data_IF_353394528646
#
_entry.id   IF_353394528646
#
_cell.length_a   1.000
_cell.length_b   1.000
_cell.length_c   1.000
_cell.angle_alpha   90.00
_cell.angle_beta   90.00
_cell.angle_gamma   90.00
#
_symmetry.space_group_name_H-M   'P 1'
#
loop_
_entity.id
_entity.type
_entity.pdbx_description
1 polymer ?
#
# COMPACT_ATOMS: atom_id res chain seq x y z
N UNK A 1 6.16 -3.42 27.90
CA UNK A 1 4.56 -3.34 27.27
C UNK A 1 5.80 -3.17 26.03
N UNK A 2 5.33 -4.36 25.56
CA UNK A 2 5.70 -4.68 23.99
C UNK A 2 5.75 -3.70 23.11
N UNK A 3 6.58 -3.50 22.09
CA UNK A 3 6.95 -1.92 21.05
C UNK A 3 6.91 -2.69 19.82
N UNK A 4 5.77 -2.37 18.75
CA UNK A 4 5.33 -2.14 17.65
C UNK A 4 5.85 -1.83 16.15
N UNK A 5 6.65 -2.10 15.53
CA UNK A 5 7.54 -1.28 14.69
C UNK A 5 6.85 -1.22 13.51
N UNK A 6 6.81 0.06 13.17
CA UNK A 6 6.46 0.54 11.68
C UNK A 6 7.28 1.01 10.71
N UNK A 7 7.41 0.89 9.74
CA UNK A 7 7.56 1.28 8.73
C UNK A 7 7.46 1.69 7.00
N UNK A 8 7.68 3.62 6.94
CA UNK A 8 7.37 4.00 6.31
C UNK A 8 8.17 4.03 5.24
N UNK A 9 8.17 4.58 3.99
CA UNK A 9 8.82 4.93 2.79
C UNK A 9 8.59 6.51 2.36
N UNK A 10 9.12 7.43 2.43
CA UNK A 10 8.73 9.24 1.38
C UNK A 10 9.96 9.74 1.13
N UNK A 11 9.61 10.51 0.42
CA UNK A 11 10.12 11.67 -0.02
C UNK A 11 9.37 12.93 0.04
N UNK A 12 10.26 14.23 -0.17
CA UNK A 12 9.61 15.64 0.01
C UNK A 12 8.34 15.77 -0.76
N UNK A 13 7.55 15.55 -1.61
CA UNK A 13 6.14 15.40 -2.06
C UNK A 13 5.34 14.34 -1.49
N UNK A 14 6.06 13.54 -0.77
CA UNK A 14 4.66 12.89 -0.15
C UNK A 14 4.88 13.02 1.09
N UNK A 15 5.09 14.00 1.71
CA UNK A 15 5.62 14.21 3.26
C UNK A 15 4.12 14.28 3.68
N UNK A 16 3.16 14.82 3.48
CA UNK A 16 2.01 15.41 3.71
C UNK A 16 1.23 14.68 3.59
N UNK A 17 1.31 13.47 2.89
CA UNK A 17 0.32 11.91 3.32
C UNK A 17 0.87 11.40 3.46
N UNK A 18 2.37 10.83 3.80
CA UNK A 18 2.97 10.22 5.13
C UNK A 18 2.53 10.64 6.16
N UNK A 19 1.82 11.98 6.30
CA UNK A 19 2.32 12.61 8.44
C UNK A 19 0.88 12.27 8.40
N UNK A 20 -0.20 12.54 7.30
CA UNK A 20 -1.44 12.20 7.85
C UNK A 20 -2.01 10.54 7.62
N UNK A 21 -0.83 9.91 7.38
CA UNK A 21 -1.04 8.39 7.48
C UNK A 21 -0.34 7.92 8.78
N UNK A 22 0.76 8.60 9.26
CA UNK A 22 1.24 8.18 10.21
C UNK A 22 0.42 8.75 11.64
N UNK A 23 -0.42 10.16 11.87
CA UNK A 23 -1.62 10.59 12.21
C UNK A 23 -2.66 9.51 12.84
N UNK A 24 -3.14 8.84 11.69
CA UNK A 24 -4.05 7.70 11.47
C UNK A 24 -3.51 6.22 12.18
N UNK A 25 -2.16 6.73 12.71
CA UNK A 25 -1.71 5.42 12.81
C UNK A 25 -2.08 5.81 14.27
N UNK A 26 -0.99 6.67 14.78
CA UNK A 26 -0.92 7.12 16.23
C UNK A 26 -2.78 6.81 16.58
N UNK A 27 -3.25 7.85 16.09
CA UNK A 27 -4.80 8.08 16.77
C UNK A 27 -5.56 6.76 16.68
N UNK A 28 -5.42 5.56 16.12
CA UNK A 28 -6.20 4.79 16.03
C UNK A 28 -5.28 3.07 17.19
N UNK A 29 -4.06 3.66 17.56
CA UNK A 29 -3.00 3.06 18.24
C UNK A 29 -2.35 3.29 19.95
N UNK A 30 -3.20 4.01 20.19
CA UNK A 30 -2.84 4.84 21.26
C UNK A 30 -2.51 3.57 22.98
N UNK A 31 -3.13 2.75 22.96
CA UNK A 31 -2.73 1.96 23.83
C UNK A 31 -1.72 0.81 23.43
N UNK A 32 -0.60 0.64 22.39
CA UNK A 32 0.27 0.22 22.03
C UNK A 32 1.27 1.15 22.02
N UNK A 33 3.00 0.87 22.49
CA UNK A 33 3.76 1.56 21.96
C UNK A 33 4.70 1.20 20.80
N UNK A 34 4.67 2.63 20.10
CA UNK A 34 4.90 2.24 18.55
C UNK A 34 6.16 3.08 18.23
N UNK A 35 6.96 2.55 17.20
CA UNK A 35 8.13 2.41 17.15
C UNK A 35 8.31 2.78 15.51
N UNK A 36 8.33 4.24 15.14
CA UNK A 36 7.63 4.83 13.06
C UNK A 36 8.54 4.79 12.82
N UNK A 37 9.74 4.21 11.89
CA UNK A 37 10.43 4.01 11.17
C UNK A 37 10.51 4.68 9.56
N UNK A 38 10.74 5.66 9.36
CA UNK A 38 10.95 6.67 8.15
C UNK A 38 12.19 6.55 7.41
N UNK A 39 12.34 6.10 6.10
CA UNK A 39 13.38 5.71 5.48
C UNK A 39 12.97 7.38 4.36
N UNK A 40 13.81 8.00 4.46
CA UNK A 40 13.55 9.21 3.60
C UNK A 40 14.42 9.58 2.34
N UNK A 41 13.30 10.53 1.72
CA UNK A 41 14.33 11.20 0.53
C UNK A 41 14.01 12.68 0.52
N UNK A 42 15.15 13.44 0.81
CA UNK A 42 15.05 14.94 0.52
C UNK A 42 14.32 15.71 1.64
N UNK A 43 13.77 15.51 2.83
CA UNK A 43 13.57 16.21 3.96
C UNK A 43 14.33 16.97 3.76
N UNK A 44 13.81 18.49 4.24
CA UNK A 44 13.92 19.73 5.00
C UNK A 44 14.39 19.47 6.83
N UNK A 45 14.80 20.40 7.39
CA UNK A 45 14.64 20.49 8.71
C UNK A 45 12.91 21.14 9.39
N UNK A 46 12.51 21.09 8.19
CA UNK A 46 10.93 21.47 8.90
C UNK A 46 10.00 20.12 9.30
N UNK A 47 10.18 19.54 8.03
CA UNK A 47 9.69 18.06 8.29
C UNK A 47 10.29 17.20 9.23
N UNK A 48 11.62 16.99 9.62
CA UNK A 48 12.41 16.42 10.55
C UNK A 48 11.57 17.22 11.96
N UNK A 49 11.71 18.24 12.23
CA UNK A 49 10.95 18.94 13.09
C UNK A 49 9.44 18.70 13.55
N UNK A 50 8.85 18.50 12.61
CA UNK A 50 7.20 17.93 12.46
C UNK A 50 7.28 16.84 13.13
N UNK A 51 8.15 15.71 12.52
CA UNK A 51 7.98 14.38 12.94
C UNK A 51 8.70 14.36 14.15
N UNK A 52 9.84 15.05 14.77
CA UNK A 52 10.19 15.00 16.37
C UNK A 52 8.88 15.18 17.40
N UNK A 53 8.28 16.76 16.90
CA UNK A 53 7.34 17.09 17.61
C UNK A 53 6.17 15.84 18.11
N UNK A 54 5.90 14.70 16.85
CA UNK A 54 4.89 13.91 16.90
C UNK A 54 5.16 12.99 18.83
N UNK A 55 6.79 12.76 18.94
CA UNK A 55 7.08 12.54 20.21
C UNK A 55 6.75 12.94 21.67
N UNK A 56 6.73 14.54 21.05
CA UNK A 56 6.59 15.24 22.21
C UNK A 56 4.86 15.31 22.50
N UNK A 57 3.83 14.94 21.59
CA UNK A 57 2.61 15.25 21.38
C UNK A 57 2.29 13.81 22.24
N UNK A 58 2.95 12.33 21.49
CA UNK A 58 2.39 11.35 21.58
C UNK A 58 3.27 10.15 22.61
N UNK A 59 3.05 10.17 23.97
CA UNK A 59 4.22 9.78 24.97
C UNK A 59 4.70 7.95 23.81
N UNK A 60 3.54 7.76 23.28
CA UNK A 60 3.57 6.06 23.27
C UNK A 60 4.46 5.88 21.99
N UNK A 61 4.47 7.07 21.29
CA UNK A 61 5.47 7.44 20.14
C UNK A 61 6.89 7.20 19.81
N UNK A 62 7.99 6.75 19.42
CA UNK A 62 8.81 7.04 18.88
C UNK A 62 9.41 7.12 17.06
N UNK A 63 10.07 8.48 16.69
CA UNK A 63 10.10 8.40 15.66
C UNK A 63 11.79 8.03 15.25
N UNK A 64 11.84 7.22 14.19
CA UNK A 64 13.07 7.12 13.58
C UNK A 64 13.33 7.53 12.10
N UNK A 65 14.33 8.22 11.65
CA UNK A 65 14.47 8.71 10.35
C UNK A 65 16.04 8.66 10.33
N UNK A 66 15.90 7.92 8.65
CA UNK A 66 17.10 7.46 8.18
C UNK A 66 17.06 7.58 6.91
N UNK A 67 18.32 7.92 5.97
CA UNK A 67 18.10 8.56 4.79
C UNK A 67 18.19 7.66 3.72
N UNK A 68 17.76 7.46 2.84
CA UNK A 68 17.54 6.61 1.55
C UNK A 68 18.81 5.82 1.31
N UNK A 69 20.15 7.17 1.19
CA UNK A 69 21.76 7.29 0.57
C UNK A 69 22.00 5.77 0.10
N UNK A 70 22.26 5.52 1.45
CA UNK A 70 22.70 3.75 1.25
C UNK A 70 22.12 2.74 0.65
N UNK A 71 20.62 3.24 0.21
CA UNK A 71 19.74 2.22 -0.42
C UNK A 71 19.82 2.27 -1.69
N UNK A 72 20.29 3.58 -2.20
CA UNK A 72 20.16 4.44 -3.32
C UNK A 72 21.41 3.28 -4.37
N UNK A 73 22.80 3.53 -3.49
CA UNK A 73 23.67 2.90 -4.28
C UNK A 73 23.38 1.27 -4.63
N UNK A 74 22.58 0.65 -4.14
CA UNK A 74 21.88 -0.44 -4.13
C UNK A 74 20.97 -0.69 -5.09
N UNK A 75 20.58 0.16 -5.15
CA UNK A 75 19.12 0.41 -6.68
C UNK A 75 19.96 0.79 -7.68
N UNK A 76 20.96 1.69 -7.75
CA UNK A 76 22.35 1.75 -8.59
C UNK A 76 22.78 0.71 -9.32
N UNK A 77 23.39 -0.35 -8.00
CA UNK A 77 24.30 -1.12 -8.55
C UNK A 77 23.48 -2.12 -9.14
N UNK A 78 22.56 -2.83 -8.82
CA UNK A 78 21.23 -3.67 -9.54
C UNK A 78 20.77 -3.30 -10.47
N UNK A 79 20.57 -1.59 -11.01
CA UNK A 79 20.46 -1.14 -12.11
C UNK A 79 18.42 -1.74 -12.24
N UNK A 80 17.76 -1.58 -10.59
CA UNK A 80 16.37 -1.85 -10.66
C UNK A 80 15.83 -0.36 -10.94
N UNK A 81 14.74 -0.52 -11.53
CA UNK A 81 14.40 0.57 -12.16
C UNK A 81 13.16 1.30 -11.10
N UNK A 82 13.44 2.87 -11.92
CA UNK A 82 12.33 3.45 -10.89
C UNK A 82 10.74 3.89 -10.99
N UNK A 83 10.22 3.38 -9.75
CA UNK A 83 8.88 3.85 -10.10
C UNK A 83 8.38 5.32 -10.07
N UNK A 84 7.87 5.62 -11.02
CA UNK A 84 7.35 7.28 -11.36
C UNK A 84 8.56 8.11 -10.89
N UNK A 85 9.89 8.15 -11.53
CA UNK A 85 11.26 8.28 -11.25
C UNK A 85 11.91 8.68 -10.05
N UNK A 86 11.33 7.44 -9.10
CA UNK A 86 11.85 7.44 -7.16
C UNK A 86 12.42 6.32 -7.33
N UNK A 87 13.50 6.08 -6.73
CA UNK A 87 13.54 4.10 -5.45
C UNK A 87 12.93 4.63 -4.71
N UNK A 88 12.33 5.37 -4.01
CA UNK A 88 11.29 5.42 -2.84
C UNK A 88 10.38 4.00 -2.19
N UNK A 89 9.71 3.59 -3.31
CA UNK A 89 9.37 2.14 -3.22
C UNK A 89 9.91 1.41 -2.89
N UNK A 90 10.86 0.65 -3.61
CA UNK A 90 12.25 0.26 -3.93
C UNK A 90 12.65 0.06 -1.84
N UNK A 91 13.04 0.93 -1.72
CA UNK A 91 13.39 0.83 -0.30
C UNK A 91 12.61 -0.32 0.84
N UNK A 92 11.45 -0.20 0.66
CA UNK A 92 11.15 -1.55 1.41
C UNK A 92 12.03 -2.69 1.33
N UNK A 93 12.08 -3.00 0.34
CA UNK A 93 13.07 -4.54 -0.42
C UNK A 93 14.16 -4.70 0.51
N UNK A 94 14.48 -3.26 1.07
CA UNK A 94 16.01 -3.29 1.20
C UNK A 94 16.12 -2.35 2.72
N UNK A 95 15.11 -2.26 3.33
CA UNK A 95 14.92 -1.56 5.16
C UNK A 95 15.68 -2.65 6.15
N UNK A 96 16.37 -3.74 5.86
CA UNK A 96 17.10 -4.44 6.62
C UNK A 96 18.68 -4.30 6.67
N UNK A 97 19.16 -3.65 5.53
CA UNK A 97 20.11 -2.84 5.30
C UNK A 97 20.48 -1.69 6.34
N UNK A 98 19.58 -0.99 6.89
CA UNK A 98 19.93 0.34 7.52
C UNK A 98 19.10 -0.02 9.04
N UNK A 99 18.06 -0.52 9.31
CA UNK A 99 17.08 -1.03 10.37
C UNK A 99 17.66 -2.36 10.92
N UNK A 100 18.09 -2.48 12.50
CA UNK A 100 18.34 -3.48 13.09
C UNK A 100 17.94 -4.03 14.07
N UNK A 101 17.64 -4.97 14.60
CA UNK A 101 17.17 -5.56 15.95
C UNK A 101 15.64 -4.90 16.42
N UNK A 102 15.26 -5.48 15.65
CA UNK A 102 13.40 -5.63 15.52
C UNK A 102 13.09 -7.35 15.45
N UNK A 103 11.96 -7.70 15.68
CA UNK A 103 11.44 -8.38 16.04
C UNK A 103 10.38 -8.95 14.48
N UNK A 104 9.65 -7.81 14.56
CA UNK A 104 8.72 -7.77 13.45
C UNK A 104 8.36 -6.36 13.12
N UNK A 105 8.27 -5.93 11.84
CA UNK A 105 7.86 -4.47 11.42
C UNK A 105 7.11 -4.49 10.43
N UNK A 106 5.99 -3.60 10.12
CA UNK A 106 4.97 -3.38 9.71
C UNK A 106 5.07 -2.18 8.62
N UNK A 107 5.58 -2.85 7.48
CA UNK A 107 5.96 -1.49 6.25
C UNK A 107 4.36 -0.92 5.83
N UNK A 108 3.85 -0.02 5.33
CA UNK A 108 2.50 0.75 5.07
C UNK A 108 3.02 1.74 4.42
N UNK A 109 2.47 1.88 3.12
CA UNK A 109 2.26 2.72 2.12
C UNK A 109 1.93 4.71 2.51
N UNK A 110 2.35 5.42 2.17
CA UNK A 110 2.39 6.55 2.15
C UNK A 110 0.83 7.22 2.18
N UNK A 111 0.25 6.09 0.77
CA UNK A 111 -1.41 6.87 0.91
C UNK A 111 -2.11 5.62 1.54
N UNK A 112 -1.94 5.55 2.04
CA UNK A 112 -2.95 4.73 2.93
C UNK A 112 -2.64 5.11 4.31
N UNK A 113 -4.41 4.71 4.91
CA UNK A 113 -5.04 5.66 6.35
C UNK A 113 -5.56 4.39 7.30
N UNK A 114 -5.13 4.36 8.44
CA UNK A 114 -5.33 3.06 9.39
C UNK A 114 -6.46 3.64 9.92
N UNK A 115 -7.60 2.57 10.07
CA UNK A 115 -8.94 3.10 10.73
C UNK A 115 -9.22 2.27 12.11
N UNK A 116 -8.12 1.29 12.56
CA UNK A 116 -8.28 0.23 13.52
C UNK A 116 -6.94 -0.38 13.96
N UNK A 117 -7.31 -0.45 15.21
CA UNK A 117 -5.80 -1.29 16.18
C UNK A 117 -4.69 -2.38 15.12
N UNK A 118 -3.64 -2.34 14.93
CA UNK A 118 -3.19 -3.31 14.78
C UNK A 118 -2.38 -3.80 15.26
N UNK A 119 -2.33 -4.29 16.51
CA UNK A 119 -1.88 -4.89 17.65
C UNK A 119 -1.79 -6.32 17.00
N UNK A 120 -3.01 -7.02 16.41
CA UNK A 120 -3.15 -8.20 16.24
C UNK A 120 -2.62 -8.95 15.16
N UNK A 121 -2.17 -7.85 13.92
CA UNK A 121 -1.50 -8.35 12.63
C UNK A 121 0.00 -8.81 13.50
N UNK A 122 0.39 -8.56 14.73
CA UNK A 122 2.02 -8.55 15.31
C UNK A 122 1.81 -10.09 16.36
N UNK A 123 0.37 -10.23 16.35
CA UNK A 123 -0.01 -11.64 17.57
C UNK A 123 0.54 -12.58 16.60
N UNK A 124 1.45 -13.78 17.72
CA UNK A 124 1.87 -15.20 17.08
C UNK A 124 2.98 -15.36 16.06
N UNK A 125 3.52 -16.61 15.71
CA UNK A 125 4.56 -16.79 14.82
C UNK A 125 3.71 -17.09 13.96
N UNK A 126 4.64 -16.63 12.32
CA UNK A 126 4.85 -16.88 10.90
C UNK A 126 5.43 -17.67 10.71
N UNK A 127 4.95 -18.52 9.98
CA UNK A 127 6.51 -19.69 8.98
C UNK A 127 7.07 -18.48 8.27
N UNK A 128 6.48 -17.25 7.49
CA UNK A 128 6.61 -16.57 6.35
C UNK A 128 7.58 -15.71 6.85
N UNK A 129 8.59 -15.82 5.87
CA UNK A 129 9.73 -14.17 6.29
C UNK A 129 8.57 -13.31 5.87
N UNK A 130 7.37 -12.88 5.32
CA UNK A 130 6.65 -11.62 4.73
C UNK A 130 4.96 -12.33 4.85
N UNK A 131 4.30 -11.47 5.39
CA UNK A 131 2.38 -11.89 4.88
C UNK A 131 2.23 -10.41 4.77
N UNK A 132 1.28 -10.38 3.45
CA UNK A 132 0.91 -9.47 2.21
C UNK A 132 -0.78 -9.92 2.34
N UNK A 133 -0.86 -8.90 1.95
CA UNK A 133 -2.86 -8.95 1.29
C UNK A 133 -2.51 -9.61 -0.24
N UNK A 134 -3.60 -10.29 -1.01
CA UNK A 134 -3.51 -10.99 -2.12
C UNK A 134 -4.70 -9.61 -3.43
N UNK A 135 -3.93 -9.72 -4.28
CA UNK A 135 -4.49 -9.33 -5.36
C UNK A 135 -5.22 -9.99 -5.71
N UNK A 136 -6.75 -9.49 -6.39
CA UNK A 136 -7.68 -10.28 -7.02
C UNK A 136 -6.82 -11.38 -8.21
N UNK A 137 -6.27 -11.16 -8.86
CA UNK A 137 -5.52 -11.58 -10.12
C UNK A 137 -4.47 -11.26 -10.26
N UNK A 138 -3.51 -12.32 -10.67
CA UNK A 138 -1.77 -12.22 -10.97
C UNK A 138 -1.91 -11.26 -12.40
N UNK A 139 -0.88 -10.42 -12.72
CA UNK A 139 -0.73 -9.38 -13.74
C UNK A 139 -0.43 -10.09 -14.87
N UNK A 140 -0.57 -10.12 -15.92
CA UNK A 140 -0.66 -10.76 -17.43
C UNK A 140 0.87 -10.58 -17.71
N UNK A 141 1.51 -10.27 -17.43
CA UNK A 141 3.40 -10.13 -17.76
C UNK A 141 3.83 -11.14 -16.64
N UNK A 142 2.90 -11.55 -15.60
CA UNK A 142 3.67 -12.54 -14.52
C UNK A 142 2.81 -14.04 -14.30
N UNK A 143 1.99 -14.04 -15.45
CA UNK A 143 0.52 -15.20 -15.26
C UNK A 143 1.87 -16.69 -15.77
N UNK A 144 2.41 -16.32 -16.18
CA UNK A 144 3.29 -17.90 -16.23
C UNK A 144 4.20 -18.14 -14.94
N UNK A 145 4.56 -17.11 -14.41
CA UNK A 145 5.40 -17.22 -13.34
C UNK A 145 5.11 -17.47 -12.16
N UNK A 146 3.77 -16.69 -11.85
CA UNK A 146 3.36 -16.83 -10.35
C UNK A 146 2.15 -17.41 -10.32
N UNK A 147 1.30 -18.17 -9.29
CA UNK A 147 0.28 -18.60 -9.20
C UNK A 147 -0.87 -17.76 -8.13
N UNK A 148 0.04 -16.79 -6.91
CA UNK A 148 -0.50 -15.84 -6.22
C UNK A 148 0.33 -14.54 -6.54
N UNK A 149 -0.91 -13.38 -6.22
CA UNK A 149 -0.32 -12.25 -6.42
C UNK A 149 -0.30 -11.28 -5.17
N UNK A 150 0.35 -10.52 -4.64
CA UNK A 150 0.33 -10.11 -3.26
C UNK A 150 0.37 -8.26 -3.68
N UNK A 151 -0.22 -7.47 -2.68
CA UNK A 151 -0.19 -6.02 -2.81
C UNK A 151 0.57 -5.86 -1.97
N UNK A 152 1.98 -5.01 -2.07
CA UNK A 152 3.22 -4.40 -1.36
C UNK A 152 2.52 -3.76 -0.53
N UNK A 153 1.29 -3.04 -0.65
CA UNK A 153 1.60 -1.53 0.25
C UNK A 153 1.32 -0.92 1.31
N UNK A 154 0.69 -2.84 2.54
CA UNK A 154 1.14 -3.13 3.73
C UNK A 154 1.65 -4.59 3.89
N UNK A 155 2.81 -4.62 4.30
CA UNK A 155 3.93 -5.84 4.65
C UNK A 155 3.98 -5.78 6.46
N UNK A 156 3.73 -7.59 6.55
CA UNK A 156 4.26 -7.78 7.96
C UNK A 156 5.78 -8.70 7.74
N UNK A 157 6.80 -7.77 7.69
CA UNK A 157 7.82 -8.20 7.99
C UNK A 157 8.20 -9.27 9.41
N UNK A 158 8.57 -10.57 9.29
CA UNK A 158 9.35 -11.13 10.24
C UNK A 158 10.63 -11.33 10.21
N UNK A 159 11.48 -9.96 11.05
CA UNK A 159 12.80 -9.56 10.44
C UNK A 159 13.83 -10.83 10.59
N UNK A 160 13.66 -11.43 11.50
CA UNK A 160 14.62 -12.39 11.36
C UNK A 160 14.62 -13.43 10.15
N UNK A 161 13.45 -13.87 9.81
CA UNK A 161 13.23 -14.53 8.69
C UNK A 161 13.52 -14.01 7.17
N UNK A 162 13.16 -12.74 7.24
CA UNK A 162 13.71 -11.82 6.08
C UNK A 162 14.98 -11.50 5.78
N UNK A 163 15.65 -11.65 7.27
CA UNK A 163 17.46 -11.39 6.84
C UNK A 163 17.55 -12.56 6.21
N UNK A 164 17.22 -13.95 6.53
CA UNK A 164 17.74 -14.84 6.08
C UNK A 164 17.35 -15.22 4.19
N UNK A 165 16.02 -14.88 4.13
CA UNK A 165 15.41 -15.22 2.47
C UNK A 165 15.86 -13.94 1.67
N UNK A 166 15.99 -12.10 2.47
CA UNK A 166 16.11 -11.48 1.38
C UNK A 166 17.36 -11.81 0.59
N UNK A 167 18.38 -12.50 0.40
CA UNK A 167 18.97 -13.01 -0.62
C UNK A 167 18.37 -12.68 -1.91
N UNK A 168 17.21 -14.08 -2.07
CA UNK A 168 16.21 -14.21 -2.91
C UNK A 168 16.21 -12.98 -3.88
N UNK A 169 16.17 -11.63 -3.42
CA UNK A 169 15.88 -10.52 -3.72
C UNK A 169 16.65 -9.95 -5.13
N UNK A 170 17.66 -10.04 -4.06
CA UNK A 170 19.29 -9.81 -5.32
C UNK A 170 19.34 -10.44 -6.62
N UNK A 171 18.94 -12.28 -6.28
CA UNK A 171 18.93 -13.53 -7.19
C UNK A 171 17.73 -13.32 -8.14
N UNK A 172 16.81 -12.82 -8.26
CA UNK A 172 15.77 -12.35 -8.63
C UNK A 172 16.05 -11.08 -9.90
N UNK A 173 16.62 -10.32 -9.07
CA UNK A 173 17.00 -9.26 -9.65
C UNK A 173 17.60 -9.28 -10.56
N UNK A 174 19.09 -10.44 -10.76
CA UNK A 174 20.20 -10.37 -11.41
C UNK A 174 19.76 -11.48 -12.06
N UNK A 175 18.55 -12.32 -11.98
CA UNK A 175 18.35 -13.28 -13.18
C UNK A 175 16.68 -13.25 -14.09
N UNK A 176 16.27 -12.08 -13.85
CA UNK A 176 14.70 -11.83 -14.13
C UNK A 176 14.64 -11.63 -15.70
N UNK A 177 14.19 -12.14 -16.30
CA UNK A 177 14.01 -11.59 -17.86
C UNK A 177 13.21 -10.88 -18.10
N UNK A 178 11.97 -10.90 -17.14
CA UNK A 178 10.68 -10.27 -17.44
C UNK A 178 10.43 -8.96 -17.39
N UNK A 179 9.71 -8.14 -17.91
CA UNK A 179 9.31 -7.08 -17.59
C UNK A 179 8.59 -5.93 -16.66
N UNK A 180 9.22 -5.53 -15.76
CA UNK A 180 8.91 -5.26 -14.10
C UNK A 180 7.50 -4.02 -14.19
N UNK A 181 6.36 -4.06 -14.17
CA UNK A 181 5.59 -3.10 -14.42
C UNK A 181 5.15 -2.19 -12.93
N UNK A 182 5.30 -2.99 -11.63
CA UNK A 182 5.48 -2.64 -10.43
C UNK A 182 6.84 -2.86 -9.99
N UNK A 183 7.77 -2.39 -9.93
CA UNK A 183 9.44 -2.79 -9.70
C UNK A 183 9.09 -3.68 -8.35
N UNK A 184 9.01 -2.92 -7.32
CA UNK A 184 9.15 -3.64 -6.05
C UNK A 184 8.35 -4.64 -5.48
N UNK A 185 6.70 -4.57 -6.00
CA UNK A 185 5.51 -5.71 -5.89
C UNK A 185 6.01 -6.93 -6.81
N UNK A 186 6.56 -6.43 -8.05
CA UNK A 186 6.79 -7.66 -9.03
C UNK A 186 8.16 -8.61 -8.29
N UNK A 187 8.98 -7.17 -7.90
CA UNK A 187 10.15 -8.07 -7.68
C UNK A 187 9.97 -9.49 -6.27
N UNK A 188 9.40 -8.87 -4.94
CA UNK A 188 8.81 -9.26 -3.71
C UNK A 188 7.81 -10.57 -4.55
N UNK A 189 6.87 -10.04 -5.04
CA UNK A 189 6.46 -11.56 -5.78
C UNK A 189 6.87 -12.65 -5.82
N UNK A 190 7.64 -12.24 -6.92
CA UNK A 190 8.64 -13.15 -8.11
C UNK A 190 9.98 -13.54 -6.86
N UNK A 191 10.72 -13.19 -5.96
CA UNK A 191 11.15 -13.57 -4.60
C UNK A 191 10.55 -14.91 -3.69
N UNK A 192 9.58 -14.42 -3.92
CA UNK A 192 9.01 -15.20 -1.77
C UNK A 192 7.80 -15.77 -2.87
N UNK A 193 7.40 -16.31 -4.08
CA UNK A 193 6.50 -17.04 -4.63
C UNK A 193 5.97 -17.75 -3.18
N UNK A 194 6.85 -18.75 -3.09
CA UNK A 194 6.12 -20.16 -2.07
C UNK A 194 6.38 -19.75 -0.60
N UNK A 195 6.72 -18.50 -0.46
CA UNK A 195 7.26 -17.89 1.22
C UNK A 195 6.43 -17.08 1.62
N UNK A 196 5.03 -16.47 0.83
CA UNK A 196 4.47 -15.31 1.42
C UNK A 196 3.56 -15.70 2.03
N UNK A 197 3.41 -15.22 3.25
CA UNK A 197 2.03 -15.55 4.10
C UNK A 197 0.80 -14.70 3.91
N UNK A 198 -0.42 -14.87 3.88
CA UNK A 198 -1.43 -14.23 3.50
C UNK A 198 -1.67 -13.48 4.70
N UNK A 199 -2.20 -12.26 5.01
CA UNK A 199 -2.62 -11.43 5.55
C UNK A 199 -4.02 -11.36 5.59
N UNK A 200 -5.30 -11.11 6.13
CA UNK A 200 -6.50 -10.76 6.03
C UNK A 200 -6.53 -9.23 6.06
N UNK A 201 -7.85 -9.35 4.60
CA UNK A 201 -7.80 -8.46 3.68
C UNK A 201 -7.91 -7.24 3.97
N UNK A 202 -8.88 -7.48 5.51
CA UNK A 202 -9.03 -5.60 6.32
C UNK A 202 -7.87 -4.72 6.25
N UNK A 203 -6.75 -5.65 6.25
CA UNK A 203 -5.09 -4.57 6.60
C UNK A 203 -5.04 -3.88 5.09
N UNK A 204 -5.58 -4.38 3.93
CA UNK A 204 -5.26 -3.53 2.42
C UNK A 204 -6.29 -3.48 1.51
N UNK A 205 -7.99 -2.75 2.16
CA UNK A 205 -8.66 -2.47 1.75
C UNK A 205 -8.35 -1.13 0.50
N UNK A 206 -8.89 -1.21 -0.63
CA UNK A 206 -8.62 -0.50 -1.91
C UNK A 206 -9.94 -0.53 -2.90
N UNK A 207 -9.88 0.91 -3.12
CA UNK A 207 -11.19 1.01 -4.06
C UNK A 207 -12.27 0.06 -4.81
N UNK A 208 -11.42 -0.68 -6.15
CA UNK A 208 -11.94 -1.41 -6.32
C UNK A 208 -12.37 -2.60 -5.65
N UNK A 209 -11.75 -3.05 -4.74
CA UNK A 209 -12.55 -4.18 -3.53
C UNK A 209 -13.87 -3.13 -3.40
N UNK A 210 -13.23 -2.02 -2.57
CA UNK A 210 -14.19 -1.36 -1.70
C UNK A 210 -15.84 -0.76 -2.33
N UNK A 211 -15.89 -0.86 -3.85
CA UNK A 211 -16.77 -0.76 -4.77
C UNK A 211 -17.42 -2.01 -5.12
N UNK A 212 -16.48 -3.08 -5.49
CA UNK A 212 -17.36 -4.20 -5.74
C UNK A 212 -18.34 -5.05 -4.65
N UNK A 213 -18.22 -5.11 -3.43
CA UNK A 213 -18.42 -5.31 -2.44
C UNK A 213 -19.53 -4.36 -2.77
N UNK A 214 -20.35 -3.66 -2.71
CA UNK A 214 -21.48 -2.67 -2.57
C UNK A 214 -22.56 -3.54 -3.45
N UNK A 215 -22.36 -4.60 -4.30
CA UNK A 215 -22.90 -5.20 -5.63
C UNK A 215 -22.53 -6.60 -5.64
N UNK A 216 -23.24 -6.92 -4.43
CA UNK A 216 -23.25 -8.39 -3.82
C UNK A 216 -23.22 -9.47 -5.27
N UNK A 217 -24.13 -9.34 -6.10
CA UNK A 217 -24.60 -10.58 -7.27
C UNK A 217 -23.02 -10.48 -7.84
N UNK A 218 -22.26 -9.22 -8.32
CA UNK A 218 -21.26 -8.96 -9.15
C UNK A 218 -19.83 -8.98 -8.60
N UNK A 219 -20.14 -9.32 -6.84
CA UNK A 219 -18.76 -9.53 -5.61
C UNK A 219 -18.56 -10.83 -5.99
N UNK A 220 -19.91 -11.62 -5.80
CA UNK A 220 -19.71 -13.51 -5.68
C UNK A 220 -19.28 -13.94 -7.06
N UNK A 221 -19.86 -13.33 -8.70
CA UNK A 221 -19.28 -13.89 -9.70
C UNK A 221 -17.88 -13.03 -9.78
N UNK A 222 -17.42 -12.37 -9.22
CA UNK A 222 -15.92 -12.02 -9.66
C UNK A 222 -15.47 -12.73 -8.67
N UNK A 223 -15.43 -13.26 -7.68
CA UNK A 223 -14.51 -14.18 -6.42
C UNK A 223 -14.95 -15.62 -6.93
N UNK A 224 -16.08 -15.94 -7.42
CA UNK A 224 -15.81 -17.52 -7.74
C UNK A 224 -14.76 -17.19 -8.64
N UNK A 225 -14.83 -16.43 -9.59
CA UNK A 225 -13.73 -16.60 -10.93
C UNK A 225 -12.13 -16.77 -10.14
N UNK A 226 -12.06 -15.96 -8.87
CA UNK A 226 -10.65 -15.76 -8.75
C UNK A 226 -10.31 -16.90 -7.72
N UNK A 227 -10.05 -18.07 -8.19
CA UNK A 227 -9.88 -19.33 -7.79
C UNK A 227 -9.24 -18.89 -6.40
N UNK A 228 -7.91 -18.34 -6.42
CA UNK A 228 -6.46 -18.23 -4.97
C UNK A 228 -6.79 -16.62 -4.32
N UNK A 229 -8.48 -16.07 -4.09
CA UNK A 229 -8.17 -14.77 -3.80
C UNK A 229 -9.08 -15.26 -1.98
N UNK A 230 -9.37 -13.83 -1.73
CA UNK A 230 -10.27 -14.53 -0.66
C UNK A 230 -12.00 -14.74 -0.58
N UNK A 231 -12.33 -15.35 -0.29
CA UNK A 231 -14.20 -15.94 -0.43
C UNK A 231 -15.19 -14.87 -0.06
N UNK A 232 -16.33 -14.38 -0.51
CA UNK A 232 -16.95 -13.49 -0.43
C UNK A 232 -17.25 -13.09 0.56
N UNK A 233 -17.14 -14.01 1.75
CA UNK A 233 -17.51 -13.93 3.29
C UNK A 233 -16.55 -12.88 3.68
N UNK A 234 -14.83 -13.74 3.80
CA UNK A 234 -14.42 -13.27 4.04
C UNK A 234 -13.82 -11.69 3.29
N UNK A 235 -14.23 -11.32 2.81
CA UNK A 235 -14.51 -9.89 2.25
C UNK A 235 -15.41 -9.32 2.65
N UNK A 236 -16.31 -9.84 3.02
CA UNK A 236 -17.58 -8.88 3.56
C UNK A 236 -16.89 -8.40 5.02
N UNK A 237 -16.43 -9.47 5.39
CA UNK A 237 -16.10 -8.88 7.22
C UNK A 237 -14.92 -8.30 7.26
N UNK A 238 -13.77 -8.23 5.95
CA UNK A 238 -12.84 -7.55 6.00
C UNK A 238 -13.43 -6.06 5.52
N UNK A 239 -14.63 -5.63 5.01
CA UNK A 239 -15.36 -4.49 4.81
C UNK A 239 -16.22 -4.12 6.03
N UNK A 240 -16.55 -4.85 6.56
CA UNK A 240 -17.32 -4.51 7.97
C UNK A 240 -16.31 -3.73 8.83
N UNK A 241 -15.13 -4.20 8.72
CA UNK A 241 -14.25 -4.46 10.10
C UNK A 241 -13.22 -3.88 9.65
N UNK A 242 -12.40 -2.66 8.72
CA UNK A 242 -11.49 -2.71 8.04
C UNK A 242 -10.49 -2.22 8.49
N UNK A 243 -9.13 -2.60 8.93
CA UNK A 243 -7.97 -2.13 9.72
C UNK A 243 -7.04 -1.01 8.87
N UNK A 244 -6.94 -0.94 7.29
CA UNK A 244 -6.19 0.08 6.68
C UNK A 244 -7.19 0.10 5.01
N UNK A 245 -7.21 1.27 5.07
CA UNK A 245 -7.49 1.85 3.57
C UNK A 245 -6.60 2.22 2.58
N UNK A 246 -6.40 1.60 1.80
CA UNK A 246 -5.56 2.27 0.96
C UNK A 246 -5.73 2.96 -0.76
N UNK A 247 -5.12 3.97 -0.84
CA UNK A 247 -5.55 5.14 -2.26
C UNK A 247 -5.44 3.98 -3.64
N UNK A 248 -4.54 3.53 -3.77
CA UNK A 248 -4.55 2.59 -5.24
C UNK A 248 -4.35 3.30 -6.40
N UNK A 249 -4.80 4.26 -6.20
CA UNK A 249 -4.64 5.53 -7.52
C UNK A 249 -4.90 5.64 -8.83
N UNK A 250 -5.28 4.00 -9.25
CA UNK A 250 -5.21 4.03 -10.93
C UNK A 250 -6.81 4.32 -11.59
N UNK A 251 -7.71 3.84 -11.30
CA UNK A 251 -8.74 4.99 -11.77
C UNK A 251 -9.99 5.84 -11.13
N UNK A 252 -9.58 5.30 -9.74
CA UNK A 252 -10.39 6.24 -8.34
C UNK A 252 -9.46 7.46 -8.27
N UNK A 253 -8.08 7.31 -8.59
CA UNK A 253 -7.26 8.70 -7.90
C UNK A 253 -6.96 8.57 -6.30
N UNK A 254 -5.84 9.40 -6.09
CA UNK A 254 -5.79 9.79 -4.77
C UNK A 254 -6.57 9.49 -4.05
N UNK A 255 -6.57 9.39 -2.19
CA UNK A 255 -7.53 10.11 -1.24
C UNK A 255 -7.29 11.73 -1.02
N UNK A 256 -6.35 12.44 -2.04
CA UNK A 256 -6.21 14.03 -1.89
C UNK A 256 -6.31 14.55 -3.59
N UNK A 257 -6.86 13.99 -4.19
CA UNK A 257 -7.39 13.94 -5.58
C UNK A 257 -9.15 14.82 -5.38
N UNK A 258 -9.45 15.77 -6.16
CA UNK A 258 -10.74 16.76 -5.70
C UNK A 258 -11.41 15.82 -6.83
N UNK A 259 -11.39 14.36 -7.17
CA UNK A 259 -12.50 13.99 -8.58
C UNK A 259 -13.46 13.48 -7.28
N UNK A 260 -13.16 13.34 -5.98
CA UNK A 260 -14.06 12.28 -5.36
C UNK A 260 -14.50 11.52 -5.66
N UNK A 261 -14.13 10.36 -6.44
CA UNK A 261 -14.11 9.42 -7.27
C UNK A 261 -13.82 7.83 -5.75
N UNK A 262 -12.74 8.45 -5.24
CA UNK A 262 -12.33 7.97 -4.28
C UNK A 262 -13.32 7.21 -3.06
N UNK A 263 -13.73 5.95 -2.39
CA UNK A 263 -14.31 6.17 -1.84
C UNK A 263 -14.12 6.38 -0.56
N UNK A 264 -12.78 7.00 -0.29
CA UNK A 264 -11.87 6.84 1.33
C UNK A 264 -11.74 8.49 1.37
N UNK A 265 -12.04 9.39 0.52
CA UNK A 265 -11.47 10.77 0.46
C UNK A 265 -12.19 11.33 1.59
N UNK A 266 -13.07 11.57 1.80
CA UNK A 266 -13.82 11.97 3.40
C UNK A 266 -12.92 11.86 4.87
N UNK A 267 -12.79 10.34 4.29
CA UNK A 267 -11.97 9.68 5.83
C UNK A 267 -10.16 10.60 5.88
N UNK A 268 -9.88 10.27 4.83
CA UNK A 268 -8.36 10.84 4.75
C UNK A 268 -8.71 12.74 5.08
N UNK A 269 -9.82 13.20 4.39
CA UNK A 269 -10.24 15.27 4.92
C UNK A 269 -10.01 15.06 6.54
N UNK A 270 -10.42 13.67 6.98
CA UNK A 270 -10.52 13.91 8.57
C UNK A 270 -9.07 13.89 9.15
N UNK A 271 -8.26 13.33 8.97
CA UNK A 271 -7.37 13.02 9.51
C UNK A 271 -6.47 13.79 9.02
N UNK A 272 -6.21 14.83 7.54
CA UNK A 272 -5.74 15.31 7.08
C UNK A 272 -5.46 17.31 8.09
N UNK A 273 -6.95 16.78 8.26
CA UNK A 273 -7.40 18.72 8.65
C UNK A 273 -7.00 18.50 10.33
N UNK A 274 -6.95 17.56 11.04
CA UNK A 274 -6.11 17.50 12.40
C UNK A 274 -4.65 18.26 12.57
N UNK A 275 -3.58 17.97 11.21
CA UNK A 275 -2.84 18.41 11.80
C UNK A 275 -2.05 19.46 10.86
N UNK A 276 -3.50 19.92 10.05
CA UNK A 276 -3.24 21.03 8.48
C UNK A 276 -4.67 21.36 8.34
N UNK A 277 -5.01 22.42 9.24
CA UNK A 277 -6.44 23.15 9.65
C UNK A 277 -6.94 24.04 8.44
N UNK A 278 -5.36 24.40 7.86
CA UNK A 278 -5.86 24.93 6.40
C UNK A 278 -5.99 23.72 5.07
N UNK A 279 -6.14 22.40 5.19
CA UNK A 279 -6.30 22.27 4.23
C UNK A 279 -7.81 21.79 3.42
N UNK A 280 -7.82 22.54 2.62
CA UNK A 280 -9.68 22.36 1.92
C UNK A 280 -9.02 22.09 0.52
N UNK A 281 -10.50 21.62 0.29
CA UNK A 281 -10.62 21.07 -1.11
C UNK A 281 -11.42 21.49 -1.89
N UNK A 282 -11.14 21.58 -2.88
CA UNK A 282 -11.89 22.32 -3.78
C UNK A 282 -12.85 20.96 -4.95
N UNK A 283 -14.11 21.20 -4.28
CA UNK A 283 -15.03 20.55 -5.08
C UNK A 283 -14.94 20.78 -6.59
N UNK A 284 -14.77 20.34 -7.75
CA UNK A 284 -15.23 20.33 -9.25
C UNK A 284 -16.38 19.60 -9.46
N UNK A 285 -17.75 19.89 -8.94
CA UNK A 285 -19.20 19.07 -9.37
C UNK A 285 -19.28 18.85 -10.53
N UNK A 286 -18.92 19.15 -11.74
CA UNK A 286 -18.77 19.14 -13.00
C UNK A 286 -18.11 18.03 -13.14
N UNK A 287 -16.96 17.73 -12.98
CA UNK A 287 -16.21 16.55 -13.15
C UNK A 287 -17.00 15.55 -12.33
N UNK A 288 -17.46 15.51 -11.15
CA UNK A 288 -18.03 14.63 -10.26
C UNK A 288 -19.12 13.94 -11.09
N UNK A 289 -19.96 14.80 -11.41
CA UNK A 289 -21.39 14.17 -12.15
C UNK A 289 -21.15 13.25 -13.56
N UNK A 290 -20.18 13.80 -13.97
CA UNK A 290 -19.38 13.13 -15.01
C UNK A 290 -18.64 11.10 -14.98
N UNK A 291 -18.24 11.66 -13.45
CA UNK A 291 -17.28 9.98 -13.39
C UNK A 291 -18.19 9.16 -12.29
N UNK A 292 -19.07 9.77 -11.68
CA UNK A 292 -19.85 8.43 -10.49
C UNK A 292 -20.24 7.43 -11.52
N UNK A 293 -20.56 7.16 -12.78
CA UNK A 293 -20.94 6.01 -13.48
C UNK A 293 -19.34 4.92 -13.64
N UNK A 294 -18.24 5.80 -13.83
CA UNK A 294 -17.32 5.41 -13.92
C UNK A 294 -16.77 4.18 -12.58
N UNK A 295 -16.81 4.46 -11.57
CA UNK A 295 -16.87 2.95 -10.80
C UNK A 295 -17.64 1.91 -11.09
N UNK A 296 -18.88 1.96 -11.31
CA UNK A 296 -19.92 1.14 -11.37
C UNK A 296 -19.59 0.63 -12.93
N UNK A 297 -19.51 0.97 -14.14
CA UNK A 297 -18.75 0.51 -15.24
C UNK A 297 -17.61 -0.33 -15.15
N UNK A 298 -16.51 0.39 -14.60
CA UNK A 298 -14.98 -0.39 -14.22
C UNK A 298 -15.92 -1.84 -13.59
N UNK A 299 -16.38 -2.01 -12.30
CA UNK A 299 -16.60 -2.93 -11.98
C UNK A 299 -17.45 -4.23 -12.25
N UNK A 300 -18.39 -3.85 -13.55
CA UNK A 300 -19.15 -4.51 -14.43
C UNK A 300 -18.42 -5.13 -15.29
N UNK A 301 -17.71 -4.18 -16.00
CA UNK A 301 -16.10 -4.41 -17.34
C UNK A 301 -15.25 -5.67 -16.15
N UNK A 302 -14.97 -5.61 -14.75
CA UNK A 302 -13.69 -6.39 -14.31
C UNK A 302 -14.57 -7.61 -13.75
N UNK A 303 -15.58 -8.11 -14.19
CA UNK A 303 -16.29 -9.25 -13.84
C UNK A 303 -16.87 -9.92 -15.37
N UNK A 304 -17.27 -9.29 -16.56
CA UNK A 304 -17.55 -9.51 -17.74
C UNK A 304 -16.61 -10.00 -18.80
N UNK A 305 -15.23 -9.38 -18.75
CA UNK A 305 -14.43 -9.38 -19.43
C UNK A 305 -13.63 -10.13 -19.21
N UNK A 306 -12.36 -10.90 -20.12
CA UNK A 306 -11.12 -11.36 -20.06
C UNK A 306 -9.93 -10.06 -19.26
N UNK A 307 -9.46 -10.67 -18.04
CA UNK A 307 -8.06 -9.59 -17.86
C UNK A 307 -7.78 -8.64 -18.87
N UNK A 308 -7.10 -9.63 -20.17
CA UNK A 308 -6.70 -8.59 -21.21
C UNK A 308 -7.38 -7.74 -21.54
N UNK A 309 -8.38 -7.70 -22.09
CA UNK A 309 -9.51 -7.17 -22.63
C UNK A 309 -9.63 -5.92 -21.02
N UNK A 310 -10.13 -6.62 -20.33
CA UNK A 310 -10.17 -5.41 -19.09
C UNK A 310 -9.19 -4.27 -19.11
N UNK A 311 -7.86 -4.48 -18.51
CA UNK A 311 -6.53 -3.92 -18.99
C UNK A 311 -6.98 -3.11 -19.66
N UNK A 312 -6.51 -3.64 -21.18
CA UNK A 312 -7.02 -2.56 -21.97
C UNK A 312 -8.39 -1.68 -22.17
N UNK A 313 -9.28 -1.97 -21.85
CA UNK A 313 -10.07 -1.25 -21.35
C UNK A 313 -10.27 0.13 -20.51
N UNK A 314 -9.40 -0.05 -19.49
CA UNK A 314 -9.08 0.49 -18.03
C UNK A 314 -8.19 1.81 -18.71
N UNK A 315 -7.05 1.30 -19.41
CA UNK A 315 -6.02 1.98 -20.31
C UNK A 315 -6.85 2.96 -21.67
N UNK A 316 -7.91 2.72 -21.99
CA UNK A 316 -8.82 3.30 -22.75
C UNK A 316 -9.81 4.41 -21.93
N UNK A 317 -10.54 3.96 -20.94
CA UNK A 317 -10.82 5.02 -20.25
C UNK A 317 -9.88 6.37 -19.79
N UNK A 318 -8.66 5.72 -18.96
CA UNK A 318 -7.76 6.47 -18.66
C UNK A 318 -7.56 7.53 -19.56
N UNK A 319 -6.87 7.48 -20.97
CA UNK A 319 -6.39 8.27 -22.05
C UNK A 319 -7.68 8.80 -22.07
N UNK A 320 -9.15 8.20 -22.57
CA UNK A 320 -9.76 9.43 -23.46
C UNK A 320 -11.31 9.78 -22.74
N UNK A 321 -11.52 9.34 -21.44
CA UNK A 321 -12.56 9.53 -20.58
C UNK A 321 -11.73 10.52 -18.84
N UNK A 322 -10.97 10.05 -18.62
CA UNK A 322 -10.34 10.49 -17.16
C UNK A 322 -8.85 11.67 -17.78
N UNK A 323 -9.04 11.98 -19.36
CA UNK A 323 -7.67 12.94 -19.97
C UNK A 323 -7.35 14.10 -18.62
N UNK A 324 -6.35 13.63 -17.71
CA UNK A 324 -6.02 14.81 -17.17
C UNK A 324 -5.67 15.97 -18.04
N UNK A 325 -5.64 17.37 -18.30
CA UNK A 325 -5.12 18.39 -18.74
C UNK A 325 -4.17 18.76 -17.94
#
# INVERSE_FOLDING_TARGET
MDTYNFLYTSNYNYFSHTLTSIYSLILNNQNINCTIHIIEDGFSENEYKILYDLEKIFKNVKIKIYSINKLKSINEYYNIPKWRNTNIPNARLFFSEIIKNIDKIMYIDSDTIIVNNLKQAFIGDTIYPVCLVKEIYVPSHLKENLNNYYNTGVILFDYKKWVQDSFRIFDIIKTMECKLVFPDQDILNLAMEDNIGTMDASYNIYPPIQILMKYPYLAHKKLEKATNFYSYEEMKKAIENPHIYHSYGVLYGRFWDNNKINPFNSIYEQYRTIWDSSFIREDNEEIINKIKIIPFLNTVLSVYMSEYSYEKAKIFIKKNILKKK
#
